data_IF_059168704522
#
_entry.id   IF_059168704522
#
_cell.length_a   1.000
_cell.length_b   1.000
_cell.length_c   1.000
_cell.angle_alpha   90.00
_cell.angle_beta   90.00
_cell.angle_gamma   90.00
#
_symmetry.space_group_name_H-M   'P 1'
#
loop_
_entity.id
_entity.type
_entity.pdbx_description
1 polymer ?
#
# COMPACT_ATOMS: atom_id res chain seq x y z
N UNK A 1 -28.43 -5.49 -26.34
CA UNK A 1 -27.11 -4.22 -26.02
C UNK A 1 -26.81 -3.90 -24.93
N UNK A 2 -25.79 -4.26 -24.21
CA UNK A 2 -25.14 -3.42 -22.91
C UNK A 2 -24.32 -2.14 -24.02
N UNK A 3 -24.22 -1.24 -22.98
CA UNK A 3 -23.00 -0.19 -23.33
C UNK A 3 -21.87 -0.56 -22.65
N UNK A 4 -20.94 -1.53 -23.69
CA UNK A 4 -19.95 -1.28 -22.93
C UNK A 4 -19.05 0.05 -23.03
N UNK A 5 -19.17 0.98 -21.67
CA UNK A 5 -18.45 2.13 -21.47
C UNK A 5 -17.39 1.56 -21.67
N UNK A 6 -16.88 2.47 -22.89
CA UNK A 6 -14.97 2.08 -23.02
C UNK A 6 -14.63 3.08 -21.73
N UNK A 7 -14.09 2.92 -20.68
CA UNK A 7 -13.82 3.92 -19.77
C UNK A 7 -12.34 4.34 -20.57
N UNK A 8 -12.14 5.56 -20.54
CA UNK A 8 -10.80 5.88 -20.97
C UNK A 8 -9.70 5.66 -20.08
N UNK A 9 -8.63 5.64 -20.63
CA UNK A 9 -7.54 5.40 -19.90
C UNK A 9 -7.10 6.63 -18.53
N UNK A 10 -7.43 7.69 -18.96
CA UNK A 10 -7.63 8.37 -18.29
C UNK A 10 -8.13 8.39 -17.23
N UNK A 11 -9.25 7.93 -17.23
CA UNK A 11 -10.67 7.58 -16.60
C UNK A 11 -9.94 6.88 -15.18
N UNK A 12 -9.66 5.55 -15.66
CA UNK A 12 -9.25 4.61 -15.16
C UNK A 12 -8.06 5.07 -14.02
N UNK A 13 -6.89 5.99 -14.92
CA UNK A 13 -5.99 6.26 -14.04
C UNK A 13 -5.93 7.32 -13.19
N UNK A 14 -6.73 8.20 -12.88
CA UNK A 14 -7.71 9.24 -12.27
C UNK A 14 -8.05 8.79 -10.83
N UNK A 15 -8.90 7.65 -11.11
CA UNK A 15 -9.73 6.68 -10.03
C UNK A 15 -8.24 6.22 -9.32
N UNK A 16 -7.63 4.86 -10.24
CA UNK A 16 -6.26 4.35 -9.47
C UNK A 16 -5.86 5.77 -8.59
N UNK A 17 -5.47 6.62 -9.29
CA UNK A 17 -4.82 7.84 -8.37
C UNK A 17 -5.20 8.26 -6.75
N UNK A 18 -6.70 8.52 -7.08
CA UNK A 18 -7.78 8.72 -6.02
C UNK A 18 -7.19 7.80 -5.31
N UNK A 19 -7.48 6.96 -5.10
CA UNK A 19 -6.85 4.92 -4.41
C UNK A 19 -5.74 5.35 -4.19
N UNK A 20 -4.57 5.53 -4.59
CA UNK A 20 -3.39 5.70 -4.21
C UNK A 20 -3.13 6.98 -3.43
N UNK A 21 -3.76 7.81 -3.27
CA UNK A 21 -3.79 9.05 -2.63
C UNK A 21 -4.49 8.94 -1.22
N UNK A 22 -5.37 8.08 -1.30
CA UNK A 22 -6.20 7.90 -0.22
C UNK A 22 -5.10 6.44 0.43
N UNK A 23 -4.65 5.70 -0.04
CA UNK A 23 -3.85 4.62 0.55
C UNK A 23 -2.48 5.41 1.14
N UNK A 24 -1.69 6.58 0.63
CA UNK A 24 -0.81 7.57 0.82
C UNK A 24 -1.53 7.58 2.23
N UNK A 25 -2.42 8.34 2.53
CA UNK A 25 -2.93 8.83 3.86
C UNK A 25 -3.07 7.91 4.74
N UNK A 26 -3.58 6.14 4.46
CA UNK A 26 -3.41 5.62 5.54
C UNK A 26 -2.08 4.72 6.15
N UNK A 27 -0.71 5.03 5.01
CA UNK A 27 0.19 4.48 5.18
C UNK A 27 0.85 5.22 6.05
N UNK A 28 0.62 6.96 5.87
CA UNK A 28 1.14 7.98 7.26
C UNK A 28 0.41 7.90 8.24
N UNK A 29 -0.74 7.21 8.28
CA UNK A 29 -1.72 7.02 9.39
C UNK A 29 -0.89 5.75 10.90
N UNK A 30 -0.37 4.86 9.55
CA UNK A 30 0.35 3.80 10.10
C UNK A 30 1.63 3.87 10.47
N UNK A 31 2.15 5.00 10.02
CA UNK A 31 3.92 5.18 10.17
C UNK A 31 3.50 5.99 11.23
N UNK A 32 2.89 6.83 11.88
CA UNK A 32 2.60 7.83 12.65
C UNK A 32 2.70 6.82 13.74
N UNK A 33 1.64 5.61 14.13
CA UNK A 33 1.40 4.05 14.87
C UNK A 33 2.75 3.46 15.24
N UNK A 34 3.71 3.28 13.79
CA UNK A 34 4.74 2.69 14.10
C UNK A 34 5.85 3.25 14.99
N UNK A 35 6.20 4.61 14.65
CA UNK A 35 6.79 5.43 15.02
C UNK A 35 6.82 5.65 16.77
N UNK A 36 5.01 5.71 17.01
CA UNK A 36 4.87 5.33 18.83
C UNK A 36 5.70 4.13 19.32
N UNK A 37 5.88 3.13 18.15
CA UNK A 37 5.32 2.19 19.10
C UNK A 37 7.25 2.24 19.07
N UNK A 38 8.15 2.49 18.47
CA UNK A 38 9.72 2.66 18.32
C UNK A 38 10.14 3.23 19.57
N UNK A 39 9.26 3.96 20.53
CA UNK A 39 10.08 4.66 21.94
C UNK A 39 9.88 3.45 23.20
N UNK A 40 9.22 2.39 22.76
CA UNK A 40 9.15 1.15 23.83
C UNK A 40 10.49 0.47 23.03
N UNK A 41 11.19 0.01 23.92
CA UNK A 41 12.76 -0.51 23.80
C UNK A 41 12.21 -2.15 23.37
N UNK A 42 10.88 -2.72 24.21
CA UNK A 42 10.29 -3.85 23.65
C UNK A 42 10.49 -4.19 22.03
N UNK A 43 9.60 -3.65 21.50
CA UNK A 43 9.59 -3.54 19.78
C UNK A 43 10.97 -3.72 19.36
N UNK A 44 12.31 -3.25 20.17
CA UNK A 44 13.10 -2.46 18.80
C UNK A 44 13.75 -4.17 19.05
N UNK A 45 13.45 -5.00 20.43
CA UNK A 45 14.34 -6.14 20.34
C UNK A 45 13.64 -7.33 19.71
N UNK A 46 12.32 -7.15 19.22
CA UNK A 46 11.89 -8.21 18.77
C UNK A 46 12.09 -8.19 17.14
N UNK A 47 12.82 -9.36 16.38
CA UNK A 47 13.18 -9.40 14.95
C UNK A 47 12.25 -9.29 14.02
N UNK A 48 10.64 -10.23 14.60
CA UNK A 48 10.06 -9.82 13.73
C UNK A 48 9.14 -8.40 13.89
N UNK A 49 9.35 -7.82 14.75
CA UNK A 49 9.01 -6.06 14.31
C UNK A 49 9.97 -5.34 13.71
N UNK A 50 11.15 -5.53 13.67
CA UNK A 50 12.51 -5.10 13.00
C UNK A 50 11.87 -5.51 11.46
N UNK A 51 11.95 -7.07 11.21
CA UNK A 51 11.60 -7.39 9.74
C UNK A 51 9.99 -7.18 9.33
N UNK A 52 9.13 -6.83 10.28
CA UNK A 52 8.02 -5.95 9.85
C UNK A 52 8.11 -4.46 9.52
N UNK A 53 9.05 -3.41 9.98
CA UNK A 53 9.18 -2.56 9.54
C UNK A 53 9.93 -2.14 7.97
N UNK A 54 11.06 -3.24 8.07
CA UNK A 54 11.70 -3.20 6.55
C UNK A 54 10.84 -3.57 5.70
N UNK A 55 10.37 -4.19 5.25
CA UNK A 55 9.24 -4.79 4.76
C UNK A 55 8.26 -3.72 4.48
N UNK A 56 7.88 -2.56 5.72
CA UNK A 56 6.73 -2.08 5.49
C UNK A 56 7.54 -0.49 4.68
N UNK A 57 8.72 -0.25 5.32
CA UNK A 57 9.28 1.12 4.33
C UNK A 57 9.87 0.59 3.28
N UNK A 58 9.77 -0.22 2.36
CA UNK A 58 10.32 -0.67 1.27
C UNK A 58 8.72 -0.74 0.27
N UNK A 59 7.90 -1.43 1.05
CA UNK A 59 6.70 -1.23 0.80
C UNK A 59 5.96 0.52 0.13
N UNK A 60 5.99 0.78 1.17
CA UNK A 60 5.56 2.57 1.51
C UNK A 60 6.49 3.35 0.58
N UNK A 61 7.61 2.54 0.44
CA UNK A 61 8.50 4.04 -0.64
C UNK A 61 8.02 3.41 -2.07
N UNK A 62 7.63 1.93 -2.32
CA UNK A 62 7.18 2.02 -3.79
C UNK A 62 5.73 2.04 -3.89
N UNK A 63 4.98 2.44 -2.92
CA UNK A 63 4.04 3.00 -3.00
C UNK A 63 3.74 4.11 -3.46
N UNK A 64 4.76 4.94 -2.57
CA UNK A 64 4.48 6.49 -2.66
C UNK A 64 5.46 7.19 -4.41
N UNK A 65 5.70 5.97 -5.40
CA UNK A 65 6.73 6.28 -6.06
C UNK A 65 5.18 5.48 -6.99
N UNK A 66 4.65 4.94 -6.82
CA UNK A 66 3.32 4.86 -7.77
C UNK A 66 1.91 5.36 -7.89
N UNK A 67 2.34 6.57 -6.69
CA UNK A 67 1.71 7.80 -6.15
C UNK A 67 2.34 8.26 -7.11
N UNK A 68 3.15 9.44 -7.39
CA UNK A 68 3.88 10.19 -8.33
C UNK A 68 3.77 9.78 -9.63
N UNK A 69 3.84 8.51 -10.27
CA UNK A 69 3.81 8.01 -11.38
C UNK A 69 2.70 8.25 -11.93
N UNK A 70 1.78 7.67 -11.34
CA UNK A 70 0.32 7.55 -12.02
C UNK A 70 0.01 8.97 -12.07
N UNK A 71 0.25 10.08 -11.15
CA UNK A 71 0.19 11.51 -10.50
C UNK A 71 0.41 12.19 -12.26
N UNK A 72 2.32 11.82 -12.94
CA UNK A 72 2.61 11.96 -14.04
C UNK A 72 1.32 12.00 -14.99
N UNK A 73 1.49 10.99 -15.11
CA UNK A 73 0.12 9.83 -16.16
C UNK A 73 -0.67 10.75 -16.55
N UNK A 74 -1.41 10.83 -15.23
CA UNK A 74 -2.93 11.56 -15.36
C UNK A 74 -2.80 12.93 -15.79
N UNK A 75 -1.36 13.93 -15.40
CA UNK A 75 -1.30 15.23 -16.00
C UNK A 75 -1.09 15.21 -17.50
N UNK A 76 0.02 14.17 -17.93
CA UNK A 76 0.96 14.37 -19.25
C UNK A 76 -0.30 13.46 -20.28
N UNK A 77 -1.09 12.95 -19.68
CA UNK A 77 -1.84 11.94 -20.75
C UNK A 77 -1.34 10.98 -21.73
N UNK A 78 0.15 10.89 -20.72
CA UNK A 78 0.85 9.25 -21.45
C UNK A 78 0.84 7.72 -20.78
N UNK A 79 -0.45 7.47 -21.21
CA UNK A 79 -0.89 6.18 -21.48
C UNK A 79 -0.34 5.25 -22.53
N UNK A 80 0.35 5.25 -22.93
CA UNK A 80 1.10 3.86 -23.44
C UNK A 80 1.29 2.77 -22.94
N UNK A 81 1.26 1.62 -23.62
CA UNK A 81 1.03 0.52 -23.25
C UNK A 81 2.47 0.05 -21.99
N UNK A 82 3.48 0.72 -22.58
CA UNK A 82 4.30 0.93 -22.22
C UNK A 82 4.87 1.46 -20.56
N UNK A 83 4.12 2.67 -20.47
CA UNK A 83 4.00 3.11 -19.17
C UNK A 83 2.92 2.73 -18.43
N UNK A 84 1.95 1.67 -18.66
CA UNK A 84 1.02 0.88 -17.67
C UNK A 84 1.85 -0.18 -17.66
N UNK A 85 2.64 -1.00 -18.79
CA UNK A 85 3.52 -2.11 -18.22
C UNK A 85 4.74 -1.97 -16.80
N UNK A 86 5.33 -0.67 -16.82
CA UNK A 86 6.06 -0.08 -16.24
C UNK A 86 5.33 0.33 -15.07
N UNK A 87 4.07 0.80 -14.92
CA UNK A 87 3.33 1.08 -13.34
C UNK A 87 3.16 0.09 -12.77
N UNK A 88 2.79 -1.37 -13.52
CA UNK A 88 2.26 -2.19 -12.55
C UNK A 88 3.30 -2.78 -12.56
N UNK A 89 4.44 -3.59 -13.20
CA UNK A 89 5.19 -4.46 -13.22
C UNK A 89 6.80 -3.87 -12.06
N UNK A 90 7.00 -2.58 -12.58
CA UNK A 90 7.77 -1.96 -11.65
C UNK A 90 7.65 -1.25 -10.55
N UNK A 91 6.26 -1.14 -10.03
CA UNK A 91 5.85 -0.55 -9.09
C UNK A 91 5.29 -0.97 -8.37
N UNK A 92 3.76 -1.40 -8.76
CA UNK A 92 2.58 -1.91 -7.88
C UNK A 92 2.67 -3.21 -7.60
N UNK A 93 3.70 -4.44 -8.26
CA UNK A 93 4.12 -5.27 -8.14
C UNK A 93 5.04 -5.79 -6.95
N UNK A 94 6.46 -4.61 -6.79
CA UNK A 94 7.05 -4.59 -6.03
C UNK A 94 6.17 -4.42 -4.86
N UNK A 95 5.62 -3.00 -4.32
CA UNK A 95 4.72 -2.69 -3.31
C UNK A 95 3.76 -3.60 -2.92
N UNK A 96 3.01 -4.89 -3.79
CA UNK A 96 2.31 -5.55 -2.91
C UNK A 96 3.38 -6.60 -2.40
N UNK A 97 4.24 -7.07 -3.50
CA UNK A 97 5.14 -8.34 -2.55
C UNK A 97 5.41 -7.43 -1.15
N UNK A 98 6.47 -6.74 -0.67
CA UNK A 98 6.51 -6.17 0.36
C UNK A 98 5.49 -5.93 1.08
N UNK A 99 4.50 -5.19 0.81
CA UNK A 99 3.24 -5.43 1.49
C UNK A 99 2.85 -6.57 2.16
N UNK A 100 2.66 -8.18 1.35
CA UNK A 100 2.73 -9.23 2.18
C UNK A 100 3.51 -9.64 2.74
N UNK A 101 4.78 -9.33 2.88
CA UNK A 101 5.89 -9.79 3.72
C UNK A 101 5.60 -9.41 4.67
N UNK A 102 5.51 -7.62 4.77
CA UNK A 102 5.49 -7.08 6.22
C UNK A 102 4.04 -7.48 6.78
N UNK A 103 3.13 -8.05 5.89
CA UNK A 103 1.66 -8.53 6.64
C UNK A 103 1.98 -10.12 7.63
N UNK A 104 2.67 -10.45 6.77
CA UNK A 104 3.20 -11.69 7.62
C UNK A 104 3.53 -11.39 8.66
N UNK A 105 5.23 -10.48 8.75
CA UNK A 105 5.48 -10.51 10.26
C UNK A 105 4.90 -9.99 11.25
N UNK A 106 3.35 -9.01 11.07
CA UNK A 106 2.74 -8.48 11.52
C UNK A 106 2.17 -9.41 12.28
N UNK A 107 1.50 -10.40 11.14
CA UNK A 107 0.84 -11.71 12.26
C UNK A 107 1.23 -12.23 12.80
N UNK A 108 2.65 -12.48 12.75
CA UNK A 108 3.78 -13.41 14.06
C UNK A 108 3.78 -11.92 15.28
N UNK A 109 3.85 -10.86 15.22
CA UNK A 109 4.13 -9.80 16.23
C UNK A 109 2.70 -9.97 16.82
N UNK A 110 1.42 -9.98 15.96
CA UNK A 110 -0.04 -9.80 17.06
C UNK A 110 -0.43 -11.20 17.92
N UNK A 111 0.46 -12.32 18.11
CA UNK A 111 0.56 -13.43 18.96
C UNK A 111 1.84 -13.68 20.09
N UNK A 112 2.89 -12.50 20.11
CA UNK A 112 3.52 -12.11 20.98
C UNK A 112 2.75 -10.94 22.45
N UNK A 113 2.68 -11.81 23.24
CA UNK A 113 2.03 -10.84 24.55
C UNK A 113 2.37 -9.53 24.86
N UNK A 114 3.88 -9.59 25.26
CA UNK A 114 4.48 -8.40 25.58
C UNK A 114 4.34 -7.26 24.43
N UNK A 115 4.00 -7.27 23.53
CA UNK A 115 3.73 -6.37 22.57
C UNK A 115 2.47 -5.95 22.34
N UNK A 116 1.27 -6.65 22.55
CA UNK A 116 0.14 -6.52 22.41
C UNK A 116 -0.91 -6.08 23.16
N UNK A 117 -0.63 -5.60 24.18
CA UNK A 117 -1.00 -5.18 25.33
C UNK A 117 -0.94 -4.07 25.33
N UNK A 118 0.32 -2.88 24.57
CA UNK A 118 -0.22 -1.42 24.77
C UNK A 118 -1.50 -1.05 23.50
N UNK A 119 -1.66 0.43 23.79
CA UNK A 119 -2.98 0.99 23.37
C UNK A 119 -2.67 1.83 22.01
N UNK A 120 -1.21 1.93 21.51
CA UNK A 120 -0.94 2.25 20.17
C UNK A 120 -0.62 0.52 19.35
N UNK A 121 -0.52 -0.34 19.85
CA UNK A 121 -0.93 -1.49 18.79
C UNK A 121 -1.86 -2.11 18.91
N UNK A 122 -3.06 -1.95 19.60
CA UNK A 122 -3.91 -2.24 19.51
C UNK A 122 -4.67 -1.60 18.31
N UNK A 123 -4.62 -0.21 17.75
CA UNK A 123 -4.88 0.83 17.01
C UNK A 123 -4.51 -0.14 15.22
N UNK A 124 -3.50 -0.68 15.46
CA UNK A 124 -2.52 -0.84 14.31
C UNK A 124 -3.49 -2.00 13.53
N UNK A 125 -4.06 -3.44 13.75
CA UNK A 125 -4.98 -3.96 13.05
C UNK A 125 -5.69 -3.39 12.61
N UNK A 126 -6.56 -2.94 12.94
CA UNK A 126 -7.82 -1.79 12.28
C UNK A 126 -7.33 -0.71 10.47
N UNK A 127 -6.38 -0.21 11.18
CA UNK A 127 -5.44 0.76 10.16
C UNK A 127 -4.45 -0.02 8.69
N UNK A 128 -4.49 -1.23 9.62
CA UNK A 128 -3.64 -2.00 8.13
C UNK A 128 -5.07 -2.78 7.44
N UNK A 129 -6.00 -3.33 8.34
CA UNK A 129 -7.28 -3.69 7.34
C UNK A 129 -8.00 -2.96 6.34
N UNK A 130 -7.86 -1.43 6.43
CA UNK A 130 -8.41 -0.27 6.10
C UNK A 130 -7.81 0.01 4.63
N UNK A 131 -6.35 0.19 5.25
CA UNK A 131 -5.27 0.07 4.08
C UNK A 131 -5.24 -1.23 2.97
N UNK A 132 -6.08 -2.61 3.48
CA UNK A 132 -6.06 -3.43 2.66
C UNK A 132 -7.46 -3.78 1.73
N UNK A 133 -8.25 -2.89 2.53
CA UNK A 133 -9.63 -3.00 1.65
C UNK A 133 -9.44 -1.89 0.01
N UNK A 134 -8.57 -0.51 0.67
CA UNK A 134 -8.27 0.64 -0.61
C UNK A 134 -6.76 -0.77 -1.44
N UNK A 135 -6.29 -1.24 -1.23
CA UNK A 135 -5.45 -1.95 -2.31
C UNK A 135 -6.08 -2.71 -2.87
N UNK A 136 -6.66 -3.97 -2.35
CA UNK A 136 -7.90 -4.38 -3.22
C UNK A 136 -8.81 -3.74 -4.32
N UNK A 137 -9.12 -2.40 -4.53
CA UNK A 137 -9.93 -1.67 -4.93
C UNK A 137 -8.53 -1.24 -6.39
N UNK A 138 -7.48 -1.11 -5.83
CA UNK A 138 -6.45 -0.59 -6.49
C UNK A 138 -6.44 -2.02 -7.56
N UNK A 139 -6.23 -3.12 -7.08
CA UNK A 139 -5.73 -4.67 -7.54
C UNK A 139 -7.05 -4.46 -8.74
N UNK A 140 -8.18 -4.26 -8.48
CA UNK A 140 -9.82 -4.17 -9.42
C UNK A 140 -9.43 -3.23 -10.37
N UNK A 141 -8.83 -2.09 -9.94
CA UNK A 141 -8.81 -0.66 -10.74
C UNK A 141 -7.78 -1.00 -11.85
N UNK A 142 -6.60 -1.85 -11.92
CA UNK A 142 -5.69 -2.57 -12.62
C UNK A 142 -6.05 -3.19 -13.73
N UNK A 143 -7.00 -4.05 -13.38
CA UNK A 143 -7.43 -5.06 -14.03
C UNK A 143 -8.05 -4.05 -15.61
N UNK A 144 -8.64 -3.26 -14.94
CA UNK A 144 -9.57 -2.25 -16.31
C UNK A 144 -8.71 -1.60 -17.44
N UNK A 145 -7.22 -1.75 -17.54
CA UNK A 145 -6.34 -1.24 -18.76
C UNK A 145 -6.48 -2.51 -19.39
N UNK A 146 -6.94 -3.70 -19.66
CA UNK A 146 -7.37 -4.28 -20.58
C UNK A 146 -6.08 -4.77 -21.53
N UNK A 147 -4.98 -5.38 -20.36
CA UNK A 147 -3.43 -5.78 -21.24
C UNK A 147 -3.56 -6.83 -21.62
#
# INVERSE_FOLDING_TARGET
MHPLMFQSYDEISKYILGLLNSSSQQILLIDGIIYNLLVNTIFNDHIEFQEFMNEWNDASYYHFQCEGYMKTLVVTKCYSHMSIYYFINNLIIPAEKHFAESLKHFSKIKVIPELTHTEQFKLLPKKVDDLKKIAIQIKEGIKLYSL
#
